data_IF_066368274588
#
_entry.id   IF_066368274588
#
_cell.length_a   1.000
_cell.length_b   1.000
_cell.length_c   1.000
_cell.angle_alpha   90.00
_cell.angle_beta   90.00
_cell.angle_gamma   90.00
#
_symmetry.space_group_name_H-M   'P 1'
#
loop_
_entity.id
_entity.type
_entity.pdbx_description
1 polymer ?
#
# COMPACT_ATOMS: atom_id res chain seq x y z
N UNK A 1 -9.92 14.41 43.31
CA UNK A 1 -10.00 13.30 42.63
C UNK A 1 -9.75 13.87 41.28
N UNK A 2 -8.74 13.86 40.65
CA UNK A 2 -8.26 14.15 39.13
C UNK A 2 -9.04 12.49 37.90
N UNK A 3 -9.64 13.59 36.96
CA UNK A 3 -10.35 12.68 35.79
C UNK A 3 -9.48 12.46 35.36
N UNK A 4 -8.30 11.07 34.95
CA UNK A 4 -7.49 10.90 33.84
C UNK A 4 -8.58 10.96 32.58
N UNK A 5 -8.22 11.84 31.69
CA UNK A 5 -8.96 12.28 30.43
C UNK A 5 -8.04 10.98 29.37
N UNK A 6 -8.65 10.11 28.86
CA UNK A 6 -8.00 9.22 27.85
C UNK A 6 -6.96 9.58 26.69
N UNK A 7 -5.72 8.92 26.56
CA UNK A 7 -5.51 10.18 25.75
C UNK A 7 -5.79 9.51 24.38
N UNK A 8 -6.75 8.61 23.93
CA UNK A 8 -7.27 7.96 22.60
C UNK A 8 -8.14 8.90 21.89
N UNK A 9 -8.89 10.10 22.75
CA UNK A 9 -9.20 11.10 21.63
C UNK A 9 -8.77 12.58 21.89
N UNK A 10 -7.48 12.38 21.85
CA UNK A 10 -6.66 13.35 21.37
C UNK A 10 -5.44 12.67 20.17
N UNK A 11 -6.06 12.72 19.22
CA UNK A 11 -5.24 12.67 18.28
C UNK A 11 -5.36 13.85 17.58
N UNK A 12 -4.42 14.68 17.67
CA UNK A 12 -3.69 15.91 16.57
C UNK A 12 -4.17 15.68 15.37
N UNK A 13 -4.49 16.46 14.56
CA UNK A 13 -5.06 16.12 13.12
C UNK A 13 -3.57 16.55 12.53
N UNK A 14 -2.87 15.67 11.79
CA UNK A 14 -2.22 15.97 10.71
C UNK A 14 -2.48 17.16 10.26
N UNK A 15 -1.53 18.08 9.78
CA UNK A 15 -1.95 19.18 8.57
C UNK A 15 -1.58 18.43 7.24
N UNK A 16 -3.07 18.23 7.03
CA UNK A 16 -3.48 17.56 5.41
C UNK A 16 -3.54 18.44 4.05
N UNK A 17 -2.58 19.84 4.81
CA UNK A 17 -2.40 21.32 3.84
C UNK A 17 -1.62 20.44 2.19
N UNK A 18 -1.02 19.55 2.57
CA UNK A 18 -0.16 19.44 1.75
C UNK A 18 -0.28 17.96 0.14
N UNK A 19 -1.38 17.48 1.05
CA UNK A 19 -1.26 16.25 -0.17
C UNK A 19 -2.57 16.62 -0.79
N UNK A 20 -3.40 17.83 -0.65
CA UNK A 20 -4.79 18.63 -1.27
C UNK A 20 -4.40 18.62 -2.69
N UNK A 21 -2.95 19.10 -2.83
CA UNK A 21 -2.38 19.57 -4.48
C UNK A 21 -1.94 18.29 -5.51
N UNK A 22 -1.35 17.16 -4.21
CA UNK A 22 -1.14 16.10 -5.38
C UNK A 22 -2.43 14.98 -5.87
N UNK A 23 -3.23 15.36 -5.14
CA UNK A 23 -4.50 14.03 -5.17
C UNK A 23 -5.27 15.61 -6.62
N UNK A 24 -5.75 16.77 -6.42
CA UNK A 24 -5.73 17.65 -7.29
C UNK A 24 -5.45 17.68 -8.70
N UNK A 25 -3.99 17.48 -8.70
CA UNK A 25 -2.97 16.97 -9.99
C UNK A 25 -3.39 15.86 -10.78
N UNK A 26 -3.38 14.64 -9.82
CA UNK A 26 -3.67 13.76 -10.51
C UNK A 26 -5.17 13.31 -10.59
N UNK A 27 -6.37 14.34 -10.21
CA UNK A 27 -7.80 14.26 -10.67
C UNK A 27 -7.09 15.17 -11.92
N UNK A 28 -6.95 16.03 -12.26
CA UNK A 28 -6.37 16.97 -13.10
C UNK A 28 -5.89 15.62 -14.69
N UNK A 29 -5.04 15.12 -14.27
CA UNK A 29 -4.30 14.29 -14.88
C UNK A 29 -5.45 13.17 -15.63
N UNK A 30 -6.12 12.61 -14.54
CA UNK A 30 -7.08 11.70 -15.11
C UNK A 30 -8.32 12.63 -15.83
N UNK A 31 -8.53 13.80 -15.72
CA UNK A 31 -10.03 14.39 -16.20
C UNK A 31 -9.21 14.58 -17.87
N UNK A 32 -7.99 15.08 -17.79
CA UNK A 32 -7.27 15.15 -19.21
C UNK A 32 -7.26 14.22 -20.14
N UNK A 33 -7.18 13.17 -19.45
CA UNK A 33 -7.09 11.94 -20.33
C UNK A 33 -8.24 11.39 -20.76
N UNK A 34 -9.93 12.28 -20.10
CA UNK A 34 -10.92 11.84 -20.37
C UNK A 34 -11.61 12.53 -21.41
N UNK A 35 -10.76 13.17 -21.86
CA UNK A 35 -11.28 15.08 -22.93
C UNK A 35 -11.44 13.83 -24.51
N UNK A 36 -11.81 12.94 -24.59
CA UNK A 36 -11.40 12.41 -26.05
C UNK A 36 -13.41 11.19 -26.42
N UNK A 37 -13.87 12.22 -25.15
CA UNK A 37 -15.43 11.40 -25.44
C UNK A 37 -16.29 12.39 -24.81
N UNK A 38 -16.08 14.10 -25.83
CA UNK A 38 -17.18 14.53 -25.78
C UNK A 38 -18.35 14.28 -26.78
N UNK A 39 -19.02 12.96 -26.31
CA UNK A 39 -20.37 12.61 -26.81
C UNK A 39 -21.27 13.66 -25.66
N UNK A 40 -22.40 14.43 -26.68
CA UNK A 40 -23.29 15.44 -26.36
C UNK A 40 -24.07 14.69 -24.88
N UNK A 41 -24.02 15.97 -24.25
CA UNK A 41 -24.49 15.50 -22.61
C UNK A 41 -25.92 15.29 -22.45
N UNK A 42 -26.80 14.89 -23.66
CA UNK A 42 -28.23 14.71 -23.86
C UNK A 42 -29.09 13.36 -23.32
N UNK A 43 -27.76 12.49 -23.74
CA UNK A 43 -28.46 11.07 -23.76
C UNK A 43 -27.33 9.58 -22.61
N UNK A 44 -27.28 10.29 -21.72
CA UNK A 44 -26.49 9.12 -20.60
C UNK A 44 -27.60 8.01 -20.71
N UNK A 45 -26.96 6.73 -21.90
CA UNK A 45 -27.66 5.55 -22.24
C UNK A 45 -27.85 5.01 -20.77
N UNK A 46 -29.20 4.65 -20.35
CA UNK A 46 -29.55 3.87 -19.63
C UNK A 46 -29.13 2.93 -19.07
N UNK A 47 -28.38 3.02 -17.82
CA UNK A 47 -28.13 2.02 -17.37
C UNK A 47 -28.80 0.47 -17.40
N UNK A 48 -27.88 -0.56 -18.09
CA UNK A 48 -28.28 -1.62 -18.40
C UNK A 48 -28.45 -2.40 -16.73
N UNK A 49 -29.30 -2.84 -15.93
CA UNK A 49 -29.38 -3.61 -14.88
C UNK A 49 -29.13 -4.98 -15.24
N UNK A 50 -29.44 -5.55 -16.38
CA UNK A 50 -29.54 -6.88 -16.54
C UNK A 50 -28.16 -7.28 -17.23
N UNK A 51 -28.03 -6.41 -18.17
CA UNK A 51 -26.08 -6.65 -18.30
C UNK A 51 -25.14 -6.67 -16.89
N UNK A 52 -25.63 -5.66 -16.22
CA UNK A 52 -25.08 -5.19 -14.99
C UNK A 52 -24.92 -6.45 -14.12
N UNK A 53 -26.34 -7.41 -13.96
CA UNK A 53 -26.46 -8.26 -13.02
C UNK A 53 -25.74 -9.50 -13.58
N UNK A 54 -25.70 -9.56 -14.57
CA UNK A 54 -25.10 -11.09 -15.54
C UNK A 54 -23.40 -10.50 -15.80
N UNK A 55 -23.05 -9.56 -15.82
CA UNK A 55 -21.96 -9.20 -15.30
C UNK A 55 -21.13 -9.32 -14.33
N UNK A 56 -21.74 -9.17 -13.07
CA UNK A 56 -21.67 -8.86 -11.67
C UNK A 56 -22.04 -9.66 -10.95
N UNK A 57 -22.73 -10.94 -11.05
CA UNK A 57 -22.98 -12.63 -10.66
C UNK A 57 -22.69 -13.38 -11.25
N UNK A 58 -22.16 -13.65 -12.84
CA UNK A 58 -22.40 -14.73 -13.93
C UNK A 58 -21.11 -15.35 -13.10
N UNK A 59 -20.97 -16.46 -13.09
CA UNK A 59 -20.12 -17.31 -13.33
C UNK A 59 -19.01 -17.62 -14.04
N UNK A 60 -19.55 -17.87 -15.57
CA UNK A 60 -18.67 -17.39 -16.74
C UNK A 60 -18.22 -16.14 -17.11
N UNK A 61 -18.75 -14.78 -16.63
CA UNK A 61 -18.04 -13.76 -16.75
C UNK A 61 -16.80 -13.70 -16.02
N UNK A 62 -16.91 -14.03 -14.48
CA UNK A 62 -15.84 -14.20 -14.02
C UNK A 62 -14.75 -14.58 -14.24
N UNK A 63 -14.88 -15.69 -14.73
CA UNK A 63 -13.79 -16.89 -15.61
C UNK A 63 -13.19 -16.29 -16.65
N UNK A 64 -13.94 -15.85 -17.24
CA UNK A 64 -13.97 -14.74 -18.49
C UNK A 64 -12.46 -13.90 -18.48
N UNK A 65 -12.95 -12.82 -17.34
CA UNK A 65 -12.65 -11.96 -16.67
C UNK A 65 -11.22 -12.62 -16.15
N UNK A 66 -11.04 -13.38 -15.85
CA UNK A 66 -9.91 -14.10 -14.60
C UNK A 66 -8.84 -14.80 -15.96
N UNK A 67 -9.75 -14.86 -16.85
CA UNK A 67 -8.48 -16.15 -17.93
C UNK A 67 -7.93 -14.58 -18.57
N UNK A 68 -8.61 -13.37 -19.32
CA UNK A 68 -8.26 -12.33 -20.04
C UNK A 68 -6.83 -11.61 -18.80
N UNK A 69 -7.59 -11.22 -17.90
CA UNK A 69 -6.32 -10.75 -16.87
C UNK A 69 -4.83 -11.69 -16.97
N UNK A 70 -5.48 -13.13 -16.52
CA UNK A 70 -4.16 -14.01 -16.86
C UNK A 70 -3.06 -14.14 -18.36
N UNK A 71 -3.97 -14.01 -19.76
CA UNK A 71 -3.38 -13.64 -20.60
C UNK A 71 -2.90 -12.41 -20.70
N UNK A 72 -3.18 -11.45 -20.06
CA UNK A 72 -2.67 -9.95 -19.98
C UNK A 72 -1.14 -10.20 -19.18
N UNK A 73 -1.44 -10.94 -18.07
CA UNK A 73 0.20 -10.48 -17.61
C UNK A 73 0.80 -11.97 -18.13
N UNK A 74 0.60 -12.84 -18.81
CA UNK A 74 1.48 -13.72 -19.37
C UNK A 74 2.06 -12.87 -21.09
N UNK A 75 1.38 -12.18 -21.59
CA UNK A 75 2.33 -10.75 -22.44
C UNK A 75 2.57 -10.52 -21.96
N UNK A 76 2.71 -9.49 -20.90
CA UNK A 76 3.55 -8.62 -20.16
C UNK A 76 4.56 -9.05 -19.74
N UNK A 77 4.69 -10.16 -19.18
CA UNK A 77 5.65 -10.98 -18.51
C UNK A 77 6.77 -11.70 -20.36
N UNK A 78 6.12 -11.85 -21.16
CA UNK A 78 7.18 -11.95 -22.48
C UNK A 78 7.50 -10.90 -23.01
N UNK A 79 6.66 -9.93 -23.27
CA UNK A 79 7.41 -8.65 -23.21
C UNK A 79 8.46 -7.90 -22.38
N UNK A 80 8.44 -8.44 -20.95
CA UNK A 80 9.46 -7.95 -20.04
C UNK A 80 10.57 -9.34 -20.23
N UNK A 81 10.57 -10.76 -20.71
CA UNK A 81 11.52 -11.23 -20.81
C UNK A 81 12.60 -10.77 -22.27
N UNK A 82 11.42 -10.23 -23.40
CA UNK A 82 11.78 -10.11 -24.45
C UNK A 82 12.94 -8.74 -24.03
N UNK A 83 12.41 -7.42 -23.32
CA UNK A 83 13.19 -7.00 -23.09
C UNK A 83 14.50 -6.98 -22.11
N UNK A 84 14.43 -8.23 -21.11
CA UNK A 84 15.66 -8.36 -20.84
C UNK A 84 16.58 -9.77 -20.97
N UNK A 85 16.22 -10.28 -22.52
CA UNK A 85 17.17 -11.02 -23.07
C UNK A 85 18.41 -10.51 -23.41
N UNK A 86 19.47 -10.87 -22.71
CA UNK A 86 20.52 -10.41 -23.28
C UNK A 86 21.23 -10.72 -24.97
N UNK A 87 20.31 -11.67 -25.71
CA UNK A 87 20.56 -11.76 -27.04
C UNK A 87 19.93 -11.28 -27.68
N UNK A 88 18.70 -10.38 -27.07
CA UNK A 88 17.96 -9.69 -27.48
C UNK A 88 18.35 -8.06 -27.43
N UNK A 89 19.82 -8.02 -27.21
CA UNK A 89 20.25 -6.55 -27.09
C UNK A 89 19.60 -5.62 -27.86
N UNK A 90 18.77 -4.51 -27.75
CA UNK A 90 18.76 -3.66 -28.41
C UNK A 90 19.62 -2.87 -28.78
N UNK A 91 20.19 -2.80 -30.10
CA UNK A 91 21.10 -1.96 -30.40
C UNK A 91 20.15 -0.62 -30.74
N UNK A 92 20.17 0.28 -29.68
CA UNK A 92 19.93 1.52 -29.82
C UNK A 92 21.07 2.42 -30.77
N UNK A 93 20.31 2.78 -32.24
CA UNK A 93 21.62 3.25 -33.10
C UNK A 93 21.56 4.32 -32.66
N UNK A 94 23.25 4.54 -32.16
CA UNK A 94 24.31 5.82 -31.77
C UNK A 94 23.96 6.60 -32.82
N UNK A 95 23.28 7.85 -33.01
CA UNK A 95 23.22 9.01 -33.75
C UNK A 95 24.76 9.24 -33.60
N UNK A 96 25.33 9.16 -35.19
CA UNK A 96 26.92 9.69 -35.14
C UNK A 96 27.29 10.97 -34.68
N UNK A 97 26.43 12.15 -33.98
CA UNK A 97 26.40 13.35 -33.66
C UNK A 97 26.74 13.61 -32.03
N UNK A 98 26.80 12.80 -31.30
CA UNK A 98 27.51 13.04 -30.02
C UNK A 98 28.63 12.78 -29.51
N UNK A 99 29.61 13.20 -30.46
CA UNK A 99 31.04 13.47 -29.38
C UNK A 99 31.00 14.29 -29.14
N UNK A 100 30.42 14.37 -28.06
CA UNK A 100 31.02 15.44 -26.87
C UNK A 100 32.53 15.42 -26.32
N UNK A 101 33.18 16.28 -27.69
CA UNK A 101 34.42 16.92 -26.72
C UNK A 101 35.26 16.56 -25.36
N UNK A 102 35.45 15.74 -24.99
CA UNK A 102 36.38 15.77 -23.64
C UNK A 102 37.68 16.50 -24.25
N UNK A 103 37.56 18.32 -24.64
CA UNK A 103 38.47 19.03 -24.51
C UNK A 103 38.45 19.81 -23.39
N UNK A 104 39.43 19.23 -22.36
CA UNK A 104 39.93 20.37 -21.35
C UNK A 104 41.40 20.06 -20.69
N UNK A 105 41.92 19.91 -22.21
CA UNK A 105 43.04 20.25 -21.51
C UNK A 105 43.75 21.54 -23.07
N UNK A 106 43.50 22.58 -22.84
CA UNK A 106 44.08 23.80 -23.08
C UNK A 106 43.88 25.11 -21.81
N UNK A 107 44.96 25.29 -21.38
CA UNK A 107 45.24 26.36 -20.39
C UNK A 107 45.74 26.52 -18.56
N UNK A 108 46.68 26.12 -18.07
CA UNK A 108 47.26 26.58 -17.42
C UNK A 108 47.15 28.03 -16.77
N UNK A 109 46.11 28.14 -16.62
CA UNK A 109 45.87 29.87 -16.19
C UNK A 109 45.68 30.06 -14.30
N UNK A 110 46.31 30.86 -14.03
CA UNK A 110 46.75 30.93 -12.53
C UNK A 110 44.92 30.87 -12.05
N UNK A 111 45.32 29.48 -10.74
CA UNK A 111 43.66 29.28 -10.71
C UNK A 111 43.45 30.62 -9.13
N UNK A 112 42.88 31.47 -9.14
CA UNK A 112 42.13 32.77 -7.87
C UNK A 112 42.60 31.13 -6.76
N UNK A 113 43.24 32.05 -5.44
CA UNK A 113 43.23 31.12 -4.09
C UNK A 113 41.86 30.38 -3.88
N UNK A 114 40.87 31.71 -3.69
CA UNK A 114 39.35 31.28 -3.21
C UNK A 114 38.98 29.72 -3.90
N UNK A 115 39.66 29.98 -4.73
CA UNK A 115 38.82 28.23 -5.83
C UNK A 115 39.33 27.24 -5.31
N UNK A 116 40.64 27.27 -5.31
CA UNK A 116 41.24 26.18 -4.60
C UNK A 116 41.19 25.83 -3.44
N UNK A 117 40.81 26.52 -2.10
CA UNK A 117 40.24 25.88 -0.87
C UNK A 117 38.50 25.67 -1.01
N UNK A 118 37.66 25.98 -1.77
CA UNK A 118 36.72 25.64 -2.12
C UNK A 118 36.49 23.91 -2.95
N UNK A 119 37.96 23.94 -3.94
CA UNK A 119 37.68 22.81 -4.36
C UNK A 119 38.51 21.51 -3.51
N UNK A 120 39.35 21.95 -2.42
CA UNK A 120 39.77 21.40 -0.94
C UNK A 120 38.74 20.78 -0.31
N UNK A 121 37.85 21.76 0.05
CA UNK A 121 36.78 21.47 0.57
C UNK A 121 35.42 20.46 0.10
N UNK A 122 35.28 20.37 -1.50
CA UNK A 122 34.45 19.43 -1.91
C UNK A 122 35.38 17.56 -1.78
N UNK A 123 36.91 18.03 -2.13
CA UNK A 123 37.48 16.93 -2.15
C UNK A 123 37.54 16.21 -0.67
N UNK A 124 37.15 16.92 0.35
CA UNK A 124 36.96 16.26 1.67
C UNK A 124 35.75 14.95 1.21
N UNK A 125 36.43 13.46 1.33
CA UNK A 125 36.19 12.00 1.53
C UNK A 125 34.59 12.02 0.95
N UNK A 126 34.81 12.26 -0.36
CA UNK A 126 33.23 11.44 -0.81
C UNK A 126 33.26 10.08 -0.70
N UNK A 127 32.65 9.32 0.20
CA UNK A 127 32.90 8.14 0.57
C UNK A 127 32.61 7.14 -0.74
N UNK A 128 33.65 6.19 -1.10
CA UNK A 128 33.04 5.22 -2.49
C UNK A 128 31.41 5.13 -2.65
N UNK A 129 31.63 5.21 -3.84
CA UNK A 129 30.23 5.04 -4.36
C UNK A 129 29.66 3.55 -4.18
N UNK A 130 30.60 2.64 -4.74
CA UNK A 130 30.57 1.40 -3.74
C UNK A 130 29.91 1.13 -2.16
N UNK A 131 30.77 1.86 -1.84
CA UNK A 131 30.48 1.70 -0.18
C UNK A 131 29.10 2.26 0.09
N UNK A 132 29.03 3.43 -0.63
CA UNK A 132 27.08 3.95 -0.05
C UNK A 132 26.53 2.81 -0.80
N UNK A 133 26.31 2.60 -1.81
CA UNK A 133 25.44 2.05 -2.58
C UNK A 133 25.24 0.21 -1.25
N UNK A 134 26.15 0.14 -0.63
CA UNK A 134 26.34 -1.42 0.47
C UNK A 134 25.51 -1.12 1.19
N UNK A 135 25.59 -0.03 1.70
CA UNK A 135 25.07 0.72 3.21
C UNK A 135 23.64 0.93 2.91
N UNK A 136 22.98 1.41 1.80
CA UNK A 136 21.67 1.53 1.32
C UNK A 136 20.96 0.26 0.84
N UNK A 137 21.72 -0.81 0.13
CA UNK A 137 20.88 -1.80 -0.20
C UNK A 137 20.91 -2.86 1.22
N UNK A 138 22.20 -2.57 2.93
CA UNK A 138 21.87 -3.48 3.69
C UNK A 138 20.47 -2.92 4.80
N UNK A 139 20.62 -1.24 4.65
CA UNK A 139 19.31 -0.75 5.14
C UNK A 139 17.79 -1.03 4.29
N UNK A 140 17.81 -1.62 3.50
CA UNK A 140 16.82 -1.68 2.60
C UNK A 140 16.08 -3.06 2.86
N UNK A 141 17.48 -3.93 3.20
CA UNK A 141 17.31 -5.06 3.57
C UNK A 141 16.53 -5.39 4.84
N UNK A 142 17.19 -4.63 5.73
CA UNK A 142 17.01 -4.96 7.01
C UNK A 142 15.48 -4.04 7.70
N UNK A 143 14.95 -2.59 6.85
CA UNK A 143 13.85 -2.80 6.64
C UNK A 143 12.46 -3.49 6.31
N UNK A 144 12.82 -4.02 5.15
CA UNK A 144 12.04 -5.42 4.95
C UNK A 144 11.92 -6.49 6.05
N UNK A 145 12.87 -6.94 6.13
CA UNK A 145 13.07 -7.91 7.94
C UNK A 145 12.24 -7.53 8.65
N UNK A 146 12.41 -6.27 8.97
CA UNK A 146 11.90 -5.55 9.76
C UNK A 146 9.80 -5.58 9.39
N UNK A 147 9.37 -5.09 8.38
CA UNK A 147 8.55 -4.71 8.07
C UNK A 147 7.69 -6.34 8.36
N UNK A 148 8.18 -6.97 7.63
CA UNK A 148 7.99 -8.71 7.77
C UNK A 148 7.09 -9.06 9.12
N UNK A 149 8.19 -8.46 10.01
CA UNK A 149 7.94 -9.17 11.56
C UNK A 149 6.65 -7.86 12.68
N UNK A 150 6.94 -7.04 11.35
CA UNK A 150 5.63 -5.95 12.17
C UNK A 150 4.51 -6.67 11.24
N UNK A 151 4.27 -6.94 10.05
CA UNK A 151 3.31 -7.76 9.48
C UNK A 151 2.66 -9.13 10.37
N UNK A 152 4.20 -9.68 10.87
CA UNK A 152 3.62 -11.24 11.52
C UNK A 152 3.05 -10.89 12.39
N UNK A 153 3.27 -10.42 13.47
CA UNK A 153 2.73 -9.99 14.96
C UNK A 153 1.77 -9.09 14.88
N UNK A 154 1.31 -8.12 14.05
CA UNK A 154 -0.03 -7.99 13.86
C UNK A 154 -1.29 -8.83 13.42
N UNK A 155 -0.83 -9.99 12.77
CA UNK A 155 -1.66 -11.00 11.98
C UNK A 155 -1.55 -12.08 13.29
N UNK A 156 -0.59 -12.28 13.90
CA UNK A 156 -0.70 -13.24 15.44
C UNK A 156 -2.01 -12.56 16.79
N UNK A 157 -1.55 -11.24 17.03
CA UNK A 157 -2.58 -10.31 17.83
C UNK A 157 -3.81 -10.29 17.04
N UNK A 158 -3.99 -10.24 15.78
CA UNK A 158 -5.63 -10.72 15.19
C UNK A 158 -5.79 -11.66 15.62
N UNK A 159 -5.20 -12.58 15.04
CA UNK A 159 -5.79 -13.76 15.39
C UNK A 159 -5.86 -14.62 17.00
N UNK A 160 -4.80 -13.92 17.94
CA UNK A 160 -5.74 -13.91 19.24
C UNK A 160 -6.53 -13.33 19.68
N UNK A 161 -6.93 -12.44 19.39
CA UNK A 161 -8.07 -11.16 19.90
C UNK A 161 -9.45 -12.37 18.62
N UNK A 162 -9.40 -12.69 17.54
CA UNK A 162 -10.40 -13.27 17.33
C UNK A 162 -10.80 -14.71 17.95
N UNK A 163 -9.58 -15.61 18.28
CA UNK A 163 -9.47 -17.24 19.11
C UNK A 163 -10.13 -16.79 20.84
N UNK A 164 -9.56 -15.52 21.38
CA UNK A 164 -10.28 -15.22 22.41
C UNK A 164 -11.99 -14.75 22.50
N UNK A 165 -12.38 -14.32 21.44
CA UNK A 165 -13.63 -13.62 21.15
C UNK A 165 -14.66 -14.81 20.41
N UNK A 166 -14.15 -16.14 19.85
CA UNK A 166 -14.52 -17.18 19.32
C UNK A 166 -15.12 -18.23 20.63
N UNK A 167 -13.95 -17.86 21.74
CA UNK A 167 -13.72 -18.69 22.91
C UNK A 167 -15.14 -18.33 23.65
N UNK A 168 -14.72 -16.59 24.40
CA UNK A 168 -15.99 -16.13 24.56
C UNK A 168 -17.54 -16.28 24.48
N UNK A 169 -17.35 -16.00 23.10
CA UNK A 169 -19.12 -16.32 22.13
C UNK A 169 -19.32 -17.41 22.75
N UNK A 170 -18.47 -18.67 22.21
CA UNK A 170 -18.80 -20.14 22.38
C UNK A 170 -19.17 -21.00 24.15
N UNK A 171 -18.55 -20.39 24.81
CA UNK A 171 -18.51 -20.29 26.80
C UNK A 171 -20.07 -19.51 26.45
N UNK A 172 -20.69 -18.70 26.23
CA UNK A 172 -21.58 -17.88 26.38
C UNK A 172 -22.62 -18.79 25.85
N UNK A 173 -22.74 -19.40 24.48
CA UNK A 173 -23.94 -19.87 24.22
C UNK A 173 -23.90 -21.38 24.38
N UNK A 174 -22.70 -21.99 25.53
CA UNK A 174 -22.93 -23.07 25.99
C UNK A 174 -23.83 -22.47 27.63
N UNK A 175 -23.75 -22.11 28.22
CA UNK A 175 -24.50 -20.99 29.05
C UNK A 175 -25.73 -20.95 28.33
N UNK A 176 -26.27 -20.13 27.30
CA UNK A 176 -27.66 -20.07 26.90
C UNK A 176 -28.53 -21.15 26.48
N UNK A 177 -27.55 -21.98 25.53
CA UNK A 177 -28.45 -23.25 25.34
C UNK A 177 -28.39 -24.06 26.24
N UNK A 178 -27.98 -24.37 27.49
CA UNK A 178 -28.39 -25.11 28.32
C UNK A 178 -30.38 -25.63 28.87
N UNK A 179 -30.32 -26.59 28.79
CA UNK A 179 -31.70 -26.96 29.17
C UNK A 179 -31.93 -27.74 30.23
N UNK A 180 -33.51 -27.40 30.69
CA UNK A 180 -33.44 -28.66 31.59
C UNK A 180 -33.55 -30.46 30.98
N UNK A 181 -34.14 -31.22 31.80
CA UNK A 181 -34.46 -32.47 31.27
C UNK A 181 -36.43 -32.15 30.83
N UNK A 182 -37.04 -30.99 31.18
CA UNK A 182 -38.45 -31.24 30.70
C UNK A 182 -38.02 -29.81 29.49
N UNK A 183 -36.86 -29.55 28.87
CA UNK A 183 -36.96 -28.91 27.76
C UNK A 183 -36.50 -27.40 27.94
N UNK A 184 -36.96 -26.82 29.26
CA UNK A 184 -37.14 -25.34 29.70
C UNK A 184 -35.58 -24.87 29.67
N UNK A 185 -35.03 -23.33 29.64
CA UNK A 185 -33.87 -23.22 29.86
C UNK A 185 -33.22 -23.12 30.96
N UNK A 186 -31.82 -23.53 31.14
CA UNK A 186 -31.28 -23.16 32.60
C UNK A 186 -31.49 -21.52 33.19
N UNK A 187 -31.84 -21.50 34.01
CA UNK A 187 -32.13 -19.65 34.62
C UNK A 187 -30.49 -19.40 35.07
N UNK A 188 -30.04 -20.17 35.76
CA UNK A 188 -28.25 -19.73 37.01
C UNK A 188 -27.84 -19.16 35.88
N UNK A 189 -27.26 -19.71 34.60
CA UNK A 189 -26.45 -19.11 34.14
C UNK A 189 -26.51 -18.01 33.06
N UNK A 190 -28.21 -17.38 32.61
CA UNK A 190 -28.96 -16.73 31.82
C UNK A 190 -28.89 -15.80 32.78
N UNK A 191 -29.02 -15.69 34.66
CA UNK A 191 -29.16 -14.76 35.36
C UNK A 191 -27.52 -13.93 35.61
N UNK A 192 -26.57 -15.01 35.62
CA UNK A 192 -25.59 -14.46 35.92
C UNK A 192 -24.86 -13.60 34.63
N UNK A 193 -25.15 -13.77 33.27
CA UNK A 193 -24.78 -13.16 31.99
C UNK A 193 -25.86 -11.76 31.92
N UNK A 194 -27.29 -12.00 32.57
CA UNK A 194 -27.79 -10.61 32.77
C UNK A 194 -27.17 -9.47 34.17
N UNK A 195 -26.88 -9.98 35.16
CA UNK A 195 -25.95 -9.21 36.28
C UNK A 195 -24.65 -8.53 35.56
N UNK A 196 -23.57 -9.53 35.14
CA UNK A 196 -22.93 -8.68 34.31
C UNK A 196 -22.99 -8.03 33.55
N UNK A 197 -24.07 -7.73 32.99
CA UNK A 197 -24.56 -6.55 31.54
C UNK A 197 -25.05 -5.56 32.39
N UNK A 198 -25.58 -5.44 33.94
CA UNK A 198 -26.18 -4.31 34.77
C UNK A 198 -24.81 -3.77 34.97
N UNK A 199 -23.88 -4.71 35.73
CA UNK A 199 -22.90 -4.54 36.45
C UNK A 199 -21.71 -3.63 35.22
N UNK A 200 -21.70 -4.03 34.50
CA UNK A 200 -20.82 -3.36 33.23
C UNK A 200 -21.52 -1.86 32.63
N UNK A 201 -22.67 -2.03 32.92
CA UNK A 201 -23.69 -0.22 32.29
C UNK A 201 -23.50 0.44 33.39
N UNK A 202 -23.05 0.10 34.89
CA UNK A 202 -23.23 1.37 35.75
C UNK A 202 -22.11 1.38 35.88
N UNK A 203 -20.80 1.04 35.43
CA UNK A 203 -19.02 1.71 35.30
C UNK A 203 -19.06 2.06 33.96
#
# INVERSE_FOLDING_TARGET
>A
MEKKKDPFFLSKKPEMNQNKNFNEKRQHQFDKNREVVKQDATDKKPFDKKTYRLKKYSKKYKLEQWEEQRKKKLLRNYYKEVVNDPAAGLYKPKTFDEDTTDSNEVGRFVRHPELIEKENKTLQIKKDPYHKAKERFDKIKQEKLQKQQEIEKAKEEKQKKLFEYKKKKQEKFKKLSKKTRKGQPVMTGRLELLLEKLQGQSN
#
